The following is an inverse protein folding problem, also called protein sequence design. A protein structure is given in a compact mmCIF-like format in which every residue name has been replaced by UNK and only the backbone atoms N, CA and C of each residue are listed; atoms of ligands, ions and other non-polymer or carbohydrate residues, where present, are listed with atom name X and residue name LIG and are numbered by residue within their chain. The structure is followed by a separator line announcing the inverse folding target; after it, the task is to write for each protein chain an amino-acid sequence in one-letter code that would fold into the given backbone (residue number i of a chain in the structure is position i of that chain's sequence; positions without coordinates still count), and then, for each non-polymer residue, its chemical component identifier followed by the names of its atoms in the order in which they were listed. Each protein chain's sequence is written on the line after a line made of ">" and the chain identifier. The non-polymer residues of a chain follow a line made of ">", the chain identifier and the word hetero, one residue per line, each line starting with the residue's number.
data_IF_855142452752
#
_entry.id   IF_855142452752
#
_cell.length_a   1.000
_cell.length_b   1.000
_cell.length_c   1.000
_cell.angle_alpha   90.00
_cell.angle_beta   90.00
_cell.angle_gamma   90.00
#
_symmetry.space_group_name_H-M   'P 1'
#
loop_
_entity.id
_entity.type
_entity.pdbx_description
1 polymer ?
#
# COMPACT_ATOMS: atom_id res chain seq x y z
N UNK A 1 1.66 -8.21 0.99
CA UNK A 1 2.22 -9.33 -0.55
C UNK A 1 2.04 -7.91 -1.29
N UNK A 2 2.97 -8.23 -3.01
CA UNK A 2 2.54 -7.12 -3.42
C UNK A 2 2.74 -7.34 -5.47
N UNK A 3 2.29 -6.93 -6.01
CA UNK A 3 1.93 -7.56 -7.63
C UNK A 3 2.64 -6.21 -8.47
N UNK A 4 2.83 -6.58 -9.42
CA UNK A 4 3.33 -5.49 -10.41
C UNK A 4 2.19 -5.15 -11.19
N UNK A 5 1.62 -3.82 -11.55
CA UNK A 5 0.51 -3.40 -11.87
C UNK A 5 0.23 -4.06 -13.66
N UNK A 6 1.58 -3.79 -14.06
CA UNK A 6 1.07 -4.39 -15.82
C UNK A 6 1.24 -5.93 -15.10
N UNK A 7 2.09 -6.96 -14.85
CA UNK A 7 0.98 -7.84 -14.36
C UNK A 7 -0.26 -8.38 -13.96
N UNK A 8 -0.68 -7.46 -13.95
CA UNK A 8 -2.42 -7.61 -12.90
C UNK A 8 -3.05 -6.89 -14.74
N UNK A 9 -2.72 -5.99 -14.90
CA UNK A 9 -3.23 -5.67 -16.19
C UNK A 9 -3.03 -6.46 -17.64
N UNK A 10 -2.07 -7.32 -17.70
CA UNK A 10 -1.61 -8.12 -19.12
C UNK A 10 -2.06 -9.89 -18.70
N UNK A 11 -1.52 -10.46 -17.16
CA UNK A 11 -2.05 -11.71 -16.73
C UNK A 11 -2.67 -12.26 -15.80
N UNK A 12 -4.09 -11.40 -15.65
CA UNK A 12 -4.86 -11.56 -14.22
C UNK A 12 -5.67 -11.29 -15.08
N UNK A 13 -7.53 -11.99 -14.24
CA UNK A 13 -8.33 -11.27 -14.77
C UNK A 13 -9.30 -10.45 -13.91
N UNK A 14 -8.05 -9.36 -13.38
CA UNK A 14 -8.78 -7.90 -12.86
C UNK A 14 -9.05 -7.20 -13.71
N UNK A 15 -10.25 -6.58 -13.99
CA UNK A 15 -10.56 -5.20 -14.53
C UNK A 15 -9.30 -4.10 -14.25
N UNK A 16 -9.18 -3.51 -15.23
CA UNK A 16 -8.25 -2.60 -15.17
C UNK A 16 -9.05 -1.14 -14.20
N UNK A 17 -10.07 -0.96 -14.22
CA UNK A 17 -10.86 0.04 -13.18
C UNK A 17 -10.54 -0.37 -11.83
N UNK A 18 -10.82 -1.31 -11.43
CA UNK A 18 -10.42 -2.30 -10.40
C UNK A 18 -8.85 -2.30 -9.63
N UNK A 19 -8.01 -2.48 -10.61
CA UNK A 19 -6.38 -2.41 -10.59
C UNK A 19 -6.09 -1.05 -9.97
N UNK A 20 -6.80 0.30 -10.54
CA UNK A 20 -6.76 1.92 -9.92
C UNK A 20 -7.46 2.03 -8.69
N UNK A 21 -8.25 0.63 -8.37
CA UNK A 21 -8.63 0.87 -6.93
C UNK A 21 -7.31 0.25 -6.06
N UNK A 22 -6.69 -0.03 -6.18
CA UNK A 22 -5.81 -0.79 -5.22
C UNK A 22 -4.62 0.41 -4.33
N UNK A 23 -4.51 0.07 -3.55
CA UNK A 23 -3.26 1.01 -3.20
C UNK A 23 -1.87 0.70 -3.66
N UNK A 24 -0.70 1.47 -4.02
CA UNK A 24 0.16 1.10 -4.51
C UNK A 24 1.11 1.67 -3.56
N UNK A 25 2.52 0.75 -4.02
CA UNK A 25 3.51 0.25 -2.91
C UNK A 25 4.60 0.74 -3.43
N UNK A 26 5.23 1.17 -2.75
CA UNK A 26 6.90 1.64 -3.06
C UNK A 26 7.98 0.67 -2.47
N UNK A 27 8.50 -0.50 -2.84
CA UNK A 27 9.16 -1.14 -2.45
C UNK A 27 10.90 -1.09 -2.46
N UNK A 28 11.40 -0.98 -1.38
CA UNK A 28 13.13 -0.93 -1.44
C UNK A 28 13.87 -1.96 -1.73
N UNK A 29 15.11 -1.77 -2.34
CA UNK A 29 15.74 -2.47 -2.63
C UNK A 29 16.24 -3.94 -1.64
N UNK A 30 16.01 -3.64 -0.44
CA UNK A 30 15.95 -4.85 0.68
C UNK A 30 14.76 -5.70 0.79
N UNK A 31 13.81 -5.25 -0.07
CA UNK A 31 12.45 -5.53 -0.34
C UNK A 31 11.53 -5.73 0.85
N UNK A 32 11.82 -4.06 1.30
CA UNK A 32 11.09 -3.55 2.55
C UNK A 32 9.72 -2.33 2.20
N UNK A 33 8.84 -2.48 2.45
CA UNK A 33 8.40 -1.24 2.06
C UNK A 33 8.65 0.21 2.36
N UNK A 34 8.59 1.40 1.25
CA UNK A 34 8.78 2.55 1.13
C UNK A 34 8.03 3.06 1.95
N UNK A 35 6.75 3.44 0.84
CA UNK A 35 5.49 4.18 1.27
C UNK A 35 4.16 3.49 0.60
N UNK A 36 3.22 3.76 1.00
CA UNK A 36 1.80 2.90 0.55
C UNK A 36 0.71 4.04 0.31
N UNK A 37 -0.03 4.19 -0.39
CA UNK A 37 -0.50 5.32 -0.70
C UNK A 37 -2.08 4.29 -0.89
N UNK A 38 -3.39 4.42 0.03
CA UNK A 38 -4.72 3.90 -0.78
C UNK A 38 -5.30 4.98 -1.77
N UNK A 39 -5.55 4.10 -2.93
CA UNK A 39 -6.67 5.09 -3.84
C UNK A 39 -5.61 5.82 -4.42
N UNK A 40 -4.73 6.02 -4.88
CA UNK A 40 -4.21 7.23 -5.41
C UNK A 40 -4.31 7.87 -6.78
N UNK A 41 -4.27 9.70 -6.48
CA UNK A 41 -4.86 10.18 -7.43
C UNK A 41 -4.03 9.92 -8.78
N UNK A 42 -4.19 10.70 -9.76
CA UNK A 42 -3.60 10.10 -10.96
C UNK A 42 -2.13 11.05 -10.52
N UNK A 43 -1.80 11.83 -10.42
CA UNK A 43 -0.86 12.70 -9.68
C UNK A 43 0.04 11.58 -9.00
N UNK A 44 -0.19 11.32 -7.90
CA UNK A 44 0.39 10.38 -6.52
C UNK A 44 1.07 9.10 -7.56
N UNK A 45 -0.15 8.64 -8.36
CA UNK A 45 0.25 7.30 -9.43
C UNK A 45 1.40 7.38 -10.02
N UNK A 46 1.30 8.53 -10.83
CA UNK A 46 2.46 8.86 -11.63
C UNK A 46 3.77 9.15 -11.05
N UNK A 47 3.78 9.33 -9.56
CA UNK A 47 5.27 9.97 -8.83
C UNK A 47 5.44 8.32 -8.60
N UNK A 48 5.22 7.46 -8.45
CA UNK A 48 5.71 5.97 -8.52
C UNK A 48 6.47 5.72 -9.46
N UNK A 49 6.00 6.00 -10.91
CA UNK A 49 6.91 5.81 -12.23
C UNK A 49 6.25 4.46 -12.49
N UNK A 50 7.18 3.68 -13.52
CA UNK A 50 7.28 2.43 -14.08
C UNK A 50 6.54 0.97 -13.05
N UNK A 51 7.97 1.37 -11.44
CA UNK A 51 7.89 0.30 -10.99
C UNK A 51 6.82 0.31 -9.38
N UNK A 52 5.73 0.51 -10.21
CA UNK A 52 4.12 -0.03 -9.95
C UNK A 52 4.40 -1.06 -8.80
N UNK A 53 3.59 -1.32 -7.67
CA UNK A 53 3.30 -2.22 -7.40
C UNK A 53 2.03 -2.15 -6.47
N UNK A 54 0.99 -3.33 -6.41
CA UNK A 54 -0.16 -3.12 -5.89
C UNK A 54 -0.47 -4.17 -4.60
N UNK A 55 -0.68 -3.74 -3.64
CA UNK A 55 -0.94 -4.17 -1.98
C UNK A 55 -2.42 -4.49 -2.25
N UNK A 56 -2.70 -5.89 -2.57
CA UNK A 56 -4.25 -6.82 -2.32
C UNK A 56 -4.52 -7.21 -1.28
N UNK A 57 -4.43 -6.27 0.10
CA UNK A 57 -4.72 -6.63 1.19
C UNK A 57 -4.27 -7.68 2.15
N UNK A 58 -2.86 -8.35 1.79
CA UNK A 58 -2.96 -9.81 2.37
C UNK A 58 -1.41 -9.41 2.99
N UNK A 59 -1.61 -9.07 4.53
CA UNK A 59 -0.47 -8.54 5.79
C UNK A 59 -0.46 -9.82 6.81
N UNK A 60 0.87 -9.38 7.19
CA UNK A 60 1.33 -10.06 8.20
C UNK A 60 1.30 -9.00 9.63
N UNK A 61 1.45 -8.70 10.56
CA UNK A 61 1.12 -8.28 11.85
C UNK A 61 2.12 -8.86 13.00
N UNK A 62 2.44 -7.73 13.64
CA UNK A 62 2.62 -7.81 15.36
C UNK A 62 2.42 -6.52 15.94
N UNK A 63 2.45 -6.97 17.37
CA UNK A 63 1.84 -5.79 17.87
C UNK A 63 2.42 -4.41 17.82
N UNK A 64 3.25 -3.88 17.41
CA UNK A 64 4.03 -2.64 16.91
C UNK A 64 2.63 -2.34 16.05
N UNK A 65 1.97 -2.27 15.44
CA UNK A 65 1.09 -1.77 14.09
C UNK A 65 0.02 -1.30 14.79
N UNK A 66 -0.38 -1.91 16.28
CA UNK A 66 -1.37 -1.25 16.70
C UNK A 66 -2.09 -0.06 17.45
N UNK A 67 -0.27 0.88 17.62
CA UNK A 67 -0.47 1.95 18.01
C UNK A 67 -1.14 2.98 17.15
N UNK A 68 -0.56 2.65 15.75
CA UNK A 68 -0.95 3.19 14.60
C UNK A 68 -2.18 2.96 13.81
N UNK A 69 -2.28 2.08 14.11
CA UNK A 69 -4.47 1.61 14.22
C UNK A 69 -5.18 2.54 14.74
N UNK A 70 -4.49 2.61 15.83
CA UNK A 70 -5.41 3.83 17.02
C UNK A 70 -5.30 5.03 16.46
N UNK A 71 -4.16 5.68 15.80
CA UNK A 71 -4.04 7.30 15.54
C UNK A 71 -4.23 7.16 13.82
N UNK A 72 -4.52 6.43 13.18
CA UNK A 72 -4.87 6.78 12.05
C UNK A 72 -6.28 7.32 11.84
N UNK A 73 -6.23 8.28 11.58
CA UNK A 73 -7.45 9.63 11.02
C UNK A 73 -8.42 8.73 9.68
N UNK A 74 -9.62 8.98 10.00
CA UNK A 74 -10.65 8.60 8.66
C UNK A 74 -10.66 9.36 7.19
N UNK A 75 -10.12 8.57 6.45
CA UNK A 75 -10.24 8.87 4.61
C UNK A 75 -11.30 9.58 4.84
N UNK A 76 -11.46 10.33 3.55
CA UNK A 76 -12.54 10.91 3.36
C UNK A 76 -14.27 10.36 2.88
N UNK A 77 -13.89 8.75 2.96
CA UNK A 77 -15.05 7.76 3.17
C UNK A 77 -15.23 7.58 4.41
N UNK A 78 -14.71 8.43 5.23
CA UNK A 78 -15.05 7.99 7.06
C UNK A 78 -14.54 6.49 7.24
N UNK A 79 -13.73 6.08 6.55
CA UNK A 79 -13.15 4.40 6.91
C UNK A 79 -11.72 4.39 7.46
N UNK A 80 -11.73 3.68 8.40
CA UNK A 80 -9.91 3.81 8.88
C UNK A 80 -8.86 2.90 8.30
N UNK A 81 -8.20 3.38 7.12
CA UNK A 81 -7.80 2.55 5.84
C UNK A 81 -6.24 2.02 6.60
N UNK A 82 -6.24 -0.11 6.04
CA UNK A 82 -5.29 -0.36 6.88
C UNK A 82 -3.48 0.35 5.95
N UNK A 83 -3.97 0.62 4.82
CA UNK A 83 -2.67 0.94 4.41
C UNK A 83 -2.22 2.67 5.02
N UNK A 84 -3.20 3.09 5.57
CA UNK A 84 -2.62 4.69 6.09
C UNK A 84 -1.76 4.16 7.58
N UNK A 85 -2.86 2.87 8.23
CA UNK A 85 -1.88 2.35 9.19
C UNK A 85 -0.50 2.01 9.05
N UNK A 86 -0.67 1.41 8.11
CA UNK A 86 0.80 0.74 7.91
C UNK A 86 1.54 1.83 7.79
N UNK A 87 1.52 3.12 6.65
CA UNK A 87 2.52 3.82 6.63
C UNK A 87 2.64 4.89 7.54
N UNK A 88 1.58 4.89 8.44
CA UNK A 88 1.96 5.67 10.25
C UNK A 88 2.59 4.92 10.77
N UNK A 89 2.55 3.48 10.94
CA UNK A 89 3.91 2.26 11.36
C UNK A 89 5.14 2.61 11.32
N UNK A 90 5.10 2.64 9.73
CA UNK A 90 6.56 2.84 9.37
C UNK A 90 7.19 3.75 9.73
N UNK A 91 6.14 5.34 9.51
CA UNK A 91 7.23 6.76 9.01
C UNK A 91 7.19 7.23 10.52
N UNK A 92 6.46 6.84 12.06
CA UNK A 92 6.63 7.08 13.22
C UNK A 92 6.78 6.42 14.24
N UNK A 93 6.75 4.55 13.69
CA UNK A 93 6.94 3.69 14.69
C UNK A 93 8.19 3.05 14.19
N UNK A 94 8.53 3.41 13.26
CA UNK A 94 9.97 2.59 12.46
C UNK A 94 9.83 1.06 11.73
N UNK A 95 8.07 1.04 12.06
CA UNK A 95 7.80 -0.62 11.24
C UNK A 95 8.66 -1.26 10.54
N UNK A 96 8.99 -2.18 10.33
CA UNK A 96 9.34 -2.72 9.38
C UNK A 96 8.94 -3.63 8.33
N UNK A 97 8.13 -3.76 7.12
CA UNK A 97 7.27 -4.32 6.19
C UNK A 97 8.05 -5.18 5.30
N UNK A 98 8.60 -6.13 5.36
CA UNK A 98 8.59 -7.10 4.38
C UNK A 98 7.53 -7.19 3.61
N UNK A 99 8.38 -6.93 2.11
CA UNK A 99 7.37 -7.46 0.68
C UNK A 99 7.79 -8.70 0.24
N UNK A 100 6.73 -9.52 0.32
CA UNK A 100 6.77 -10.71 -0.36
C UNK A 100 5.86 -10.72 -2.04
#
# INVERSE_FOLDING_TARGET
>A
MAFGRDALLHESNVDADRVRQFAVVRIGSDRTLEDIVEKPDAATLASYGDDVYLSMNYWRFDRRVLEACRRVTRSPRGEFEIPDAVRLARREYHVRFAVI
#
